data_IF_404809977228
#
_entry.id   IF_404809977228
#
_cell.length_a   1.000
_cell.length_b   1.000
_cell.length_c   1.000
_cell.angle_alpha   90.00
_cell.angle_beta   90.00
_cell.angle_gamma   90.00
#
_symmetry.space_group_name_H-M   'P 1'
#
loop_
_entity.id
_entity.type
_entity.pdbx_description
1 polymer ?
#
# COMPACT_ATOMS: atom_id res chain seq x y z
N UNK A 1 -9.27 -11.23 -14.60
CA UNK A 1 -7.70 -11.38 -15.38
C UNK A 1 -6.95 -12.66 -15.29
N UNK A 2 -6.28 -13.20 -15.87
CA UNK A 2 -5.59 -14.69 -15.94
C UNK A 2 -4.23 -14.69 -15.20
N UNK A 3 -4.29 -15.84 -14.56
CA UNK A 3 -3.25 -16.35 -13.55
C UNK A 3 -1.75 -15.89 -14.16
N UNK A 4 -1.76 -15.41 -15.56
CA UNK A 4 -0.70 -14.46 -16.02
C UNK A 4 0.20 -13.52 -15.48
N UNK A 5 -0.84 -12.58 -14.93
CA UNK A 5 -0.54 -11.79 -14.57
C UNK A 5 0.45 -11.23 -12.87
N UNK A 6 0.29 -12.76 -11.93
CA UNK A 6 0.88 -13.02 -10.79
C UNK A 6 2.01 -13.67 -10.76
N UNK A 7 2.09 -14.49 -11.72
CA UNK A 7 3.79 -14.95 -12.42
C UNK A 7 4.58 -13.95 -12.90
N UNK A 8 4.21 -12.76 -13.44
CA UNK A 8 4.84 -11.67 -14.02
C UNK A 8 5.03 -10.99 -13.36
N UNK A 9 4.25 -10.36 -11.46
CA UNK A 9 4.67 -10.18 -10.69
C UNK A 9 5.40 -10.33 -9.79
N UNK A 10 5.68 -11.72 -9.52
CA UNK A 10 7.12 -12.46 -8.89
C UNK A 10 7.98 -12.36 -9.51
N UNK A 11 8.05 -12.65 -11.01
CA UNK A 11 9.27 -12.29 -11.72
C UNK A 11 9.86 -11.07 -11.86
N UNK A 12 8.90 -9.54 -11.61
CA UNK A 12 9.52 -8.97 -12.16
C UNK A 12 10.07 -8.18 -10.42
N UNK A 13 9.39 -8.34 -9.39
CA UNK A 13 9.88 -8.76 -8.39
C UNK A 13 11.11 -8.85 -7.92
N UNK A 14 11.43 -10.13 -8.46
CA UNK A 14 12.74 -11.02 -8.17
C UNK A 14 13.62 -10.15 -9.33
N UNK A 15 13.33 -9.71 -10.33
CA UNK A 15 14.30 -8.95 -11.37
C UNK A 15 14.04 -7.16 -10.75
N UNK A 16 13.45 -6.53 -9.93
CA UNK A 16 13.41 -5.60 -9.65
C UNK A 16 12.77 -4.41 -10.38
N UNK A 17 12.53 -5.13 -11.58
CA UNK A 17 12.07 -4.34 -12.78
C UNK A 17 10.09 -3.39 -12.02
N UNK A 18 10.09 -2.56 -12.91
CA UNK A 18 8.53 -1.91 -12.25
C UNK A 18 8.04 -2.36 -12.39
N UNK A 19 6.90 -2.81 -11.82
CA UNK A 19 5.48 -3.60 -12.44
C UNK A 19 4.88 -2.75 -12.74
N UNK A 20 4.20 -2.82 -13.88
CA UNK A 20 3.53 -2.21 -15.17
C UNK A 20 1.92 -2.57 -14.69
N UNK A 21 0.91 -2.25 -13.81
CA UNK A 21 -0.63 -2.51 -14.11
C UNK A 21 -1.38 -1.46 -14.98
N UNK A 22 -2.03 -2.29 -16.09
CA UNK A 22 -2.93 -1.06 -16.83
C UNK A 22 -4.06 -0.68 -15.89
N UNK A 23 -4.25 0.52 -16.10
CA UNK A 23 -5.64 1.39 -15.14
C UNK A 23 -6.01 2.59 -16.27
N UNK A 24 -7.16 2.09 -16.02
CA UNK A 24 -7.94 3.34 -16.78
C UNK A 24 -8.65 4.56 -15.94
N UNK A 25 -7.80 5.55 -15.82
CA UNK A 25 -8.76 6.76 -15.17
C UNK A 25 -9.63 7.44 -15.81
N UNK A 26 -10.85 6.40 -15.27
CA UNK A 26 -12.44 7.14 -16.10
C UNK A 26 -13.08 7.86 -15.51
N UNK A 27 -12.52 8.48 -14.18
CA UNK A 27 -13.42 9.95 -13.83
C UNK A 27 -12.13 10.88 -13.28
N UNK A 28 -11.71 11.86 -14.79
CA UNK A 28 -11.01 12.65 -14.86
C UNK A 28 -11.15 14.09 -14.29
N UNK A 29 -12.41 14.29 -14.03
CA UNK A 29 -12.47 15.50 -12.81
C UNK A 29 -11.89 15.37 -11.93
N UNK A 30 -11.62 14.21 -11.24
CA UNK A 30 -10.92 13.95 -10.01
C UNK A 30 -9.08 14.35 -10.08
N UNK A 31 -8.77 14.84 -11.30
CA UNK A 31 -7.58 15.18 -11.95
C UNK A 31 -6.90 16.50 -12.21
N UNK A 32 -6.02 17.28 -11.24
CA UNK A 32 -6.01 18.42 -12.12
C UNK A 32 -5.62 18.67 -13.24
N UNK A 33 -6.01 19.76 -13.43
CA UNK A 33 -6.25 20.38 -15.14
C UNK A 33 -4.38 20.32 -15.41
N UNK A 34 -3.78 19.69 -16.72
CA UNK A 34 -2.77 19.97 -17.41
C UNK A 34 -1.89 18.29 -16.44
N UNK A 35 -2.35 17.31 -15.82
CA UNK A 35 -1.92 16.60 -15.42
C UNK A 35 -2.53 15.19 -16.13
N UNK A 36 -1.27 14.16 -16.70
CA UNK A 36 -1.67 13.32 -17.15
C UNK A 36 -1.56 12.13 -16.19
N UNK A 37 -2.42 11.08 -15.92
CA UNK A 37 -2.14 9.98 -15.43
C UNK A 37 -1.86 8.61 -15.91
N UNK A 38 -2.20 8.83 -17.33
CA UNK A 38 -1.45 8.06 -18.21
C UNK A 38 -2.85 6.84 -17.78
N UNK A 39 -2.16 5.51 -18.83
CA UNK A 39 -2.69 4.45 -19.14
C UNK A 39 -2.68 2.79 -17.79
N UNK A 40 -2.04 3.47 -17.04
CA UNK A 40 -0.93 2.33 -16.64
C UNK A 40 -0.43 3.10 -15.06
N UNK A 41 -0.56 1.87 -13.66
CA UNK A 41 -0.16 2.06 -12.48
C UNK A 41 1.08 1.57 -12.71
N UNK A 42 2.37 2.42 -12.18
CA UNK A 42 3.43 2.08 -12.03
C UNK A 42 4.09 1.96 -10.86
N UNK A 43 4.01 0.86 -10.29
CA UNK A 43 4.71 0.03 -8.93
C UNK A 43 6.51 -0.18 -9.18
N UNK A 44 7.36 1.04 -9.02
CA UNK A 44 8.47 0.47 -8.82
C UNK A 44 8.83 -0.29 -7.16
N UNK A 45 10.37 -0.76 -7.08
CA UNK A 45 10.93 -1.37 -6.29
C UNK A 45 10.83 -0.22 -4.77
N UNK A 46 10.19 -0.84 -3.50
CA UNK A 46 9.60 -0.33 -2.95
C UNK A 46 10.97 0.15 -2.46
N UNK A 47 11.49 1.41 -1.95
CA UNK A 47 12.67 1.60 -1.71
C UNK A 47 12.32 2.19 0.29
N UNK A 48 13.81 2.19 0.67
CA UNK A 48 14.02 1.60 2.49
C UNK A 48 13.13 2.47 3.07
N UNK A 49 13.05 3.61 2.33
CA UNK A 49 12.26 5.30 3.34
C UNK A 49 10.68 5.19 3.11
N UNK A 50 10.55 4.60 1.59
CA UNK A 50 8.34 4.31 1.67
C UNK A 50 8.57 3.31 2.67
N UNK A 51 9.34 2.17 2.78
CA UNK A 51 8.89 1.35 3.37
C UNK A 51 8.67 1.62 5.01
N UNK A 52 9.58 2.55 5.76
CA UNK A 52 9.49 2.89 6.99
C UNK A 52 8.18 3.71 7.46
N UNK A 53 7.55 4.16 5.92
CA UNK A 53 6.49 5.06 5.92
C UNK A 53 5.07 3.96 5.62
N UNK A 54 5.55 3.01 5.53
CA UNK A 54 4.12 1.95 5.28
C UNK A 54 4.23 1.34 6.29
N UNK A 55 5.60 0.86 6.92
CA UNK A 55 5.52 -0.12 8.45
C UNK A 55 4.59 -0.07 9.26
N UNK A 56 4.68 1.21 9.64
CA UNK A 56 3.33 1.17 10.68
C UNK A 56 2.24 1.21 10.23
N UNK A 57 1.44 1.69 9.09
CA UNK A 57 0.50 1.52 8.75
C UNK A 57 -0.03 -0.44 8.99
N UNK A 58 0.75 -0.74 8.22
CA UNK A 58 0.68 -2.02 8.61
C UNK A 58 0.38 -3.38 9.47
N UNK A 59 1.68 -2.06 10.54
CA UNK A 59 0.99 -2.97 11.98
C UNK A 59 -0.04 -2.63 12.44
N UNK A 60 -0.83 -1.87 12.39
CA UNK A 60 -2.35 -1.64 12.50
C UNK A 60 -3.13 -2.65 12.42
N UNK A 61 -3.24 -3.30 11.09
CA UNK A 61 -3.80 -4.71 10.31
C UNK A 61 -3.90 -5.57 11.25
N UNK A 62 -4.62 -6.58 11.13
CA UNK A 62 -4.15 -7.37 12.24
C UNK A 62 -3.63 -8.41 11.09
N UNK A 63 -2.86 -9.79 11.56
CA UNK A 63 -1.71 -10.42 10.81
C UNK A 63 -2.90 -11.52 9.51
N UNK A 64 -3.62 -11.87 10.31
CA UNK A 64 -4.89 -13.13 10.18
C UNK A 64 -5.30 -12.29 8.67
N UNK A 65 -6.05 -11.32 8.82
CA UNK A 65 -6.53 -10.03 8.26
C UNK A 65 -6.08 -9.51 7.36
N UNK A 66 -4.50 -9.12 7.17
CA UNK A 66 -3.20 -9.28 5.95
C UNK A 66 -3.48 -10.20 5.02
N UNK A 67 -3.32 -11.32 5.53
CA UNK A 67 -3.05 -12.92 4.94
C UNK A 67 -4.21 -13.13 4.16
N UNK A 68 -5.53 -12.66 4.78
CA UNK A 68 -6.60 -12.72 4.04
C UNK A 68 -6.83 -11.52 3.03
N UNK A 69 -6.17 -10.63 2.74
CA UNK A 69 -6.04 -9.75 1.28
C UNK A 69 -5.15 -10.26 0.57
N UNK A 70 -4.46 -10.94 1.02
CA UNK A 70 -2.99 -11.71 0.05
C UNK A 70 -3.46 -12.70 -0.63
N UNK A 71 -4.82 -12.56 -1.43
CA UNK A 71 -5.28 -13.67 -1.69
C UNK A 71 -4.65 -14.15 -2.93
N UNK A 72 -4.60 -15.07 -4.07
CA UNK A 72 -4.67 -15.67 -5.23
C UNK A 72 -5.85 -14.88 -5.88
N UNK A 73 -5.50 -14.81 -7.45
CA UNK A 73 -6.69 -14.57 -8.02
C UNK A 73 -7.84 -16.07 -8.16
N UNK A 74 -9.00 -15.66 -7.84
CA UNK A 74 -10.06 -16.19 -8.06
C UNK A 74 -10.70 -16.95 -6.59
N UNK A 75 -9.94 -16.93 -5.54
CA UNK A 75 -10.17 -16.59 -4.34
C UNK A 75 -10.89 -15.47 -3.61
N UNK A 76 -12.22 -15.19 -3.70
CA UNK A 76 -12.68 -14.32 -3.16
C UNK A 76 -13.55 -14.56 -1.75
N UNK A 77 -12.33 -14.24 -0.79
CA UNK A 77 -12.63 -14.39 0.36
C UNK A 77 -14.03 -13.61 0.68
N UNK A 78 -14.74 -13.85 1.08
CA UNK A 78 -16.07 -13.41 1.60
C UNK A 78 -16.28 -12.38 2.81
N UNK A 79 -15.34 -12.29 3.36
CA UNK A 79 -14.52 -11.51 4.33
C UNK A 79 -14.34 -10.40 3.73
N UNK A 80 -13.91 -10.36 2.30
CA UNK A 80 -12.85 -8.97 1.69
C UNK A 80 -13.85 -7.81 1.72
N UNK A 81 -15.57 -7.61 1.80
CA UNK A 81 -16.19 -5.99 2.06
C UNK A 81 -15.97 -5.77 3.50
N UNK A 82 -15.99 -6.41 4.51
CA UNK A 82 -15.88 -6.46 6.00
C UNK A 82 -14.51 -5.73 6.24
N UNK A 83 -13.75 -6.29 5.59
CA UNK A 83 -12.16 -6.10 5.81
C UNK A 83 -11.77 -4.76 4.90
N UNK A 84 -12.06 -4.27 4.24
CA UNK A 84 -12.40 -3.39 3.34
C UNK A 84 -12.95 -2.05 4.31
N UNK A 85 -14.02 -2.42 4.77
CA UNK A 85 -14.88 -1.43 5.84
C UNK A 85 -13.77 -0.94 6.70
N UNK A 86 -13.56 -2.28 7.41
CA UNK A 86 -12.43 -2.11 8.51
C UNK A 86 -11.38 -1.28 8.66
N UNK A 87 -10.35 -1.54 7.16
CA UNK A 87 -9.09 -1.27 7.07
C UNK A 87 -8.73 -0.18 5.67
N UNK A 88 -10.09 0.02 4.75
CA UNK A 88 -9.81 0.83 3.73
C UNK A 88 -8.72 1.98 3.82
N UNK A 89 -9.30 2.96 4.60
CA UNK A 89 -8.31 4.12 4.78
C UNK A 89 -6.98 4.03 5.11
N UNK A 90 -6.85 2.84 5.37
CA UNK A 90 -4.65 2.20 5.60
C UNK A 90 -4.65 1.73 4.82
N UNK A 91 -5.24 1.17 3.74
CA UNK A 91 -5.41 -0.03 2.55
C UNK A 91 -4.92 1.07 1.80
N UNK A 92 -5.80 2.27 1.31
CA UNK A 92 -5.47 3.48 0.66
C UNK A 92 -4.31 4.50 0.85
N UNK A 93 -3.84 4.35 2.67
CA UNK A 93 -2.66 5.04 2.75
C UNK A 93 -1.37 4.18 2.42
N UNK A 94 -1.54 3.18 2.19
CA UNK A 94 -0.35 2.04 2.26
C UNK A 94 0.24 2.33 0.27
N UNK A 95 -1.19 2.17 -0.23
CA UNK A 95 -1.74 1.83 -1.76
C UNK A 95 -0.92 3.26 -2.24
N UNK A 96 -1.03 4.41 -1.76
CA UNK A 96 -0.90 5.54 -2.19
C UNK A 96 0.49 5.85 -1.81
N UNK A 97 1.12 5.82 -0.71
CA UNK A 97 2.40 5.69 -0.65
C UNK A 97 3.61 4.62 -1.50
N UNK A 98 2.98 3.42 -1.49
CA UNK A 98 3.43 2.70 -2.16
C UNK A 98 3.71 3.00 -4.11
N UNK A 99 2.72 3.38 -4.39
CA UNK A 99 2.78 4.30 -5.87
C UNK A 99 3.67 5.46 -5.73
N UNK A 100 3.74 6.23 -4.83
CA UNK A 100 4.00 7.38 -4.64
C UNK A 100 5.95 7.10 -5.17
N UNK A 101 6.14 6.14 -3.91
CA UNK A 101 7.46 5.62 -3.93
C UNK A 101 8.87 6.82 -3.66
N UNK A 102 8.39 8.18 -3.21
CA UNK A 102 9.01 8.88 -2.96
C UNK A 102 9.42 9.38 -1.34
N UNK A 103 10.30 10.52 -1.39
CA UNK A 103 10.34 10.97 0.07
C UNK A 103 9.54 11.76 0.06
N UNK A 104 8.96 12.67 -0.35
CA UNK A 104 7.78 13.95 -0.41
C UNK A 104 6.67 13.36 -0.16
N UNK A 105 5.59 13.84 0.46
CA UNK A 105 4.41 13.15 0.38
C UNK A 105 3.27 13.33 -0.83
N UNK A 106 2.97 11.62 -0.70
CA UNK A 106 1.80 12.25 -2.03
C UNK A 106 1.19 13.43 -2.48
N UNK A 107 0.57 13.58 -3.34
CA UNK A 107 0.08 15.12 -3.37
C UNK A 107 -1.30 15.11 -3.41
N UNK A 108 -1.80 15.54 -2.56
CA UNK A 108 -3.25 15.16 -1.90
C UNK A 108 -4.58 15.15 -2.94
N UNK A 109 -4.08 16.05 -4.26
CA UNK A 109 -4.94 15.01 -5.14
C UNK A 109 -4.74 13.58 -5.73
N UNK A 110 -3.72 13.40 -5.36
CA UNK A 110 -3.30 12.10 -5.90
C UNK A 110 -4.35 10.54 -5.25
N UNK A 111 -4.46 10.71 -3.87
CA UNK A 111 -5.38 10.16 -3.23
C UNK A 111 -7.08 10.18 -3.45
N UNK A 112 -7.06 11.50 -3.77
CA UNK A 112 -8.80 11.69 -4.06
C UNK A 112 -8.93 10.83 -5.56
N UNK A 113 -8.29 11.25 -6.48
CA UNK A 113 -7.84 10.30 -7.70
C UNK A 113 -7.81 9.02 -7.86
N UNK A 114 -7.15 8.53 -7.13
CA UNK A 114 -7.27 7.15 -6.51
C UNK A 114 -8.80 6.65 -5.81
N UNK A 115 -9.44 7.51 -5.00
CA UNK A 115 -10.66 6.75 -4.41
C UNK A 115 -11.87 7.24 -5.57
N UNK A 116 -11.44 7.49 -6.06
CA UNK A 116 -12.62 8.49 -7.43
C UNK A 116 -12.82 7.51 -8.51
N UNK A 117 -11.47 7.22 -8.71
CA UNK A 117 -10.88 6.06 -10.05
C UNK A 117 -10.91 4.24 -9.55
N UNK A 118 -10.95 4.09 -8.25
CA UNK A 118 -10.60 2.37 -7.97
C UNK A 118 -11.67 1.91 -6.84
N UNK A 119 -12.17 1.11 -7.17
CA UNK A 119 -12.83 -0.16 -6.68
C UNK A 119 -12.30 -0.68 -5.67
N UNK A 120 -13.22 -1.39 -5.06
CA UNK A 120 -12.32 -2.04 -3.71
C UNK A 120 -11.24 -3.31 -4.01
N UNK A 121 -11.64 -3.71 -5.22
CA UNK A 121 -11.20 -5.01 -5.89
C UNK A 121 -9.57 -4.39 -6.45
N UNK A 122 -9.31 -3.08 -6.95
CA UNK A 122 -8.57 -2.72 -7.48
C UNK A 122 -7.60 -2.38 -6.55
N UNK A 123 -8.23 -1.65 -5.04
CA UNK A 123 -7.55 -1.30 -4.18
C UNK A 123 -6.06 -2.46 -3.69
N UNK A 124 -7.38 -3.71 -3.23
CA UNK A 124 -6.54 -5.31 -3.61
C UNK A 124 -5.48 -5.67 -4.16
N UNK A 125 -5.77 -5.45 -5.55
CA UNK A 125 -4.90 -6.07 -6.58
C UNK A 125 -3.93 -4.84 -6.48
N UNK A 126 -3.81 -3.30 -6.23
CA UNK A 126 -2.43 -2.55 -5.96
C UNK A 126 -2.12 -2.79 -4.51
N UNK A 127 -2.14 -3.14 -3.30
CA UNK A 127 -2.54 -3.43 -2.44
C UNK A 127 -0.89 -4.41 -2.32
N UNK A 128 -1.79 -5.49 -2.83
CA UNK A 128 -0.94 -6.91 -3.28
C UNK A 128 0.14 -6.46 -3.94
N UNK A 129 0.27 -5.85 -4.66
CA UNK A 129 1.12 -5.84 -5.28
C UNK A 129 2.16 -5.11 -4.99
N UNK A 130 1.85 -4.06 -3.81
CA UNK A 130 2.91 -3.48 -2.99
C UNK A 130 3.65 -3.87 -2.02
N UNK A 131 3.05 -5.33 -1.64
CA UNK A 131 3.31 -5.96 -0.59
C UNK A 131 4.34 -7.12 -1.20
N UNK A 132 3.48 -7.84 -2.19
CA UNK A 132 4.90 -8.36 -3.06
C UNK A 132 6.32 -7.29 -3.09
N UNK A 133 6.21 -6.39 -3.54
CA UNK A 133 7.65 -5.30 -3.95
C UNK A 133 8.14 -5.30 -2.36
N UNK A 134 7.54 -5.01 -1.72
CA UNK A 134 8.72 -5.43 -0.02
C UNK A 134 9.25 -6.64 0.53
N UNK A 135 8.60 -7.77 -0.37
CA UNK A 135 9.10 -9.10 -0.14
C UNK A 135 8.15 -9.60 0.75
N UNK A 136 7.00 -9.78 1.09
CA UNK A 136 5.86 -10.82 2.15
C UNK A 136 5.97 -11.51 2.87
N UNK A 137 7.47 -12.59 2.49
CA UNK A 137 7.80 -13.69 3.09
C UNK A 137 8.53 -13.31 4.00
N UNK A 138 9.53 -12.73 3.74
CA UNK A 138 10.76 -11.87 4.96
C UNK A 138 10.25 -11.03 5.57
N UNK A 139 9.20 -10.06 4.93
CA UNK A 139 8.31 -9.08 5.68
C UNK A 139 7.48 -9.76 7.28
N UNK A 140 6.61 -10.79 6.31
CA UNK A 140 5.79 -11.64 7.62
C UNK A 140 6.56 -12.30 8.59
N UNK A 141 7.79 -12.91 8.14
CA UNK A 141 8.64 -13.54 9.32
C UNK A 141 9.33 -12.22 10.37
N UNK A 142 9.56 -11.11 9.52
CA UNK A 142 10.22 -9.94 10.45
C UNK A 142 9.12 -9.67 11.50
N UNK A 143 7.83 -9.10 10.82
CA UNK A 143 6.67 -8.50 11.98
C UNK A 143 6.17 -10.03 13.02
N UNK A 144 5.66 -11.04 12.15
CA UNK A 144 5.41 -12.41 13.13
C UNK A 144 7.03 -12.47 14.15
N UNK A 145 8.02 -12.19 14.02
CA UNK A 145 8.98 -12.50 15.08
C UNK A 145 9.22 -11.19 15.85
N UNK A 146 8.85 -9.73 15.35
CA UNK A 146 8.56 -8.46 16.34
C UNK A 146 7.11 -9.01 16.66
N UNK A 147 6.18 -9.48 16.72
CA UNK A 147 4.88 -9.40 17.30
C UNK A 147 5.46 -10.86 18.26
N UNK A 148 5.79 -11.88 18.09
CA UNK A 148 6.08 -12.99 18.79
C UNK A 148 7.75 -12.50 20.03
N UNK A 149 8.34 -11.86 19.72
CA UNK A 149 9.52 -11.54 20.59
C UNK A 149 9.10 -10.35 21.55
N UNK A 150 8.43 -8.90 20.82
CA UNK A 150 7.86 -8.04 21.57
C UNK A 150 6.97 -7.23 22.39
N UNK A 151 7.58 -7.67 23.75
CA UNK A 151 6.44 -6.53 24.53
C UNK A 151 6.06 -5.33 24.32
N UNK A 152 5.60 -5.44 23.46
CA UNK A 152 5.04 -3.70 22.79
C UNK A 152 4.07 -3.13 23.58
N UNK A 153 4.71 -2.56 24.97
CA UNK A 153 4.18 -1.91 25.74
C UNK A 153 3.14 -0.68 24.88
N UNK A 154 2.41 -0.29 25.00
CA UNK A 154 1.46 1.20 24.79
C UNK A 154 2.46 2.37 24.46
N UNK A 155 3.44 2.26 25.09
CA UNK A 155 4.26 3.46 25.51
C UNK A 155 5.17 3.72 23.60
N UNK A 156 5.42 2.28 23.31
CA UNK A 156 6.22 1.96 21.81
C UNK A 156 5.25 2.06 20.75
N UNK A 157 3.97 1.73 21.20
CA UNK A 157 3.02 2.35 19.58
C UNK A 157 2.54 3.76 19.88
N UNK A 158 2.88 4.26 21.12
CA UNK A 158 2.26 5.96 21.18
C UNK A 158 3.90 6.51 20.39
N UNK A 159 5.05 5.96 21.03
CA UNK A 159 6.42 6.58 20.41
C UNK A 159 6.15 6.34 19.11
N UNK A 160 6.00 5.33 18.16
CA UNK A 160 6.17 5.25 16.41
C UNK A 160 4.68 6.33 16.09
N UNK A 161 3.59 6.16 16.82
CA UNK A 161 2.64 7.17 16.44
C UNK A 161 3.09 8.80 16.64
N UNK A 162 3.45 9.19 17.56
CA UNK A 162 4.29 10.22 17.90
C UNK A 162 5.48 10.87 16.65
N UNK A 163 6.47 9.71 16.42
CA UNK A 163 6.92 9.84 15.11
C UNK A 163 6.42 10.17 14.30
N UNK A 164 5.39 9.32 14.12
CA UNK A 164 4.48 9.60 12.09
C UNK A 164 4.11 10.94 12.56
N UNK A 165 3.53 11.46 13.18
CA UNK A 165 2.86 12.62 13.74
C UNK A 165 3.83 14.08 13.72
N UNK A 166 4.77 13.79 14.53
CA UNK A 166 6.03 14.64 14.22
C UNK A 166 6.53 14.97 12.85
N UNK A 167 7.09 14.10 12.40
CA UNK A 167 6.94 13.62 10.96
C UNK A 167 5.99 14.52 9.82
N UNK A 168 4.79 14.12 10.65
CA UNK A 168 3.69 15.30 9.72
C UNK A 168 3.52 16.37 9.77
N UNK A 169 4.10 16.76 11.17
CA UNK A 169 3.76 18.52 11.74
C UNK A 169 5.32 19.40 10.62
N UNK A 170 6.57 18.29 11.27
CA UNK A 170 7.82 19.10 9.94
C UNK A 170 7.21 19.55 8.67
N UNK A 171 6.71 18.29 7.99
CA UNK A 171 6.59 18.26 6.72
C UNK A 171 5.37 19.66 6.58
N UNK A 172 4.52 19.81 7.40
CA UNK A 172 3.26 20.76 6.91
C UNK A 172 4.17 22.56 7.53
N UNK A 173 5.70 22.83 8.17
CA UNK A 173 5.90 23.47 8.15
C UNK A 173 6.95 24.32 7.44
N UNK A 174 6.87 23.10 6.17
CA UNK A 174 7.94 23.58 5.47
C UNK A 174 6.90 24.08 3.76
N UNK A 175 6.01 24.43 4.59
CA UNK A 175 4.99 24.53 2.99
C UNK A 175 4.04 25.83 3.53
#
# INVERSE_FOLDING_TARGET
MSIKNLFQQESESVTEQPVKIPFDFTNRDSIPKGKDPGDCIVIKPITVRTWFRIRPLLLEIEKEDIDKMIVKDGELNADFPELMNKYGGLLLDVVCLGIHNKPSDPPAWFKKALIDNTTWEDIRILFNAIIYRIGYHPFCTSITMLRNVSPLRETEIIAARKNLQSWKDITKADS
#
